data_IF_766543253843
#
_entry.id   IF_766543253843
#
_cell.length_a   1.000
_cell.length_b   1.000
_cell.length_c   1.000
_cell.angle_alpha   90.00
_cell.angle_beta   90.00
_cell.angle_gamma   90.00
#
_symmetry.space_group_name_H-M   'P 1'
#
loop_
_entity.id
_entity.type
_entity.pdbx_description
1 polymer ?
#
# COMPACT_ATOMS: atom_id res chain seq x y z
N UNK A 1 -11.55 -49.38 5.06
CA UNK A 1 -11.55 -48.26 5.93
C UNK A 1 -10.76 -47.42 5.61
N UNK A 2 -10.55 -46.07 5.05
CA UNK A 2 -9.76 -45.13 4.30
C UNK A 2 -9.46 -44.52 5.06
N UNK A 3 -8.36 -44.37 5.20
CA UNK A 3 -7.81 -43.04 6.64
C UNK A 3 -7.78 -42.05 5.74
N UNK A 4 -8.50 -41.12 6.06
CA UNK A 4 -8.59 -40.03 5.76
C UNK A 4 -7.60 -38.78 6.52
N UNK A 5 -6.06 -39.04 6.13
CA UNK A 5 -5.35 -37.91 6.15
C UNK A 5 -5.64 -36.59 5.80
N UNK A 6 -6.17 -35.52 7.20
CA UNK A 6 -6.30 -34.22 6.64
C UNK A 6 -4.78 -33.82 7.35
N UNK A 7 -4.48 -33.66 5.54
CA UNK A 7 -3.21 -32.54 5.51
C UNK A 7 -3.63 -31.16 5.94
N UNK A 8 -3.27 -31.20 7.44
CA UNK A 8 -3.33 -29.62 7.69
C UNK A 8 -2.22 -28.57 6.84
N UNK A 9 -2.47 -27.75 5.94
CA UNK A 9 -2.27 -26.60 5.89
C UNK A 9 -1.46 -25.72 6.66
N UNK A 10 -0.39 -25.96 7.14
CA UNK A 10 0.38 -25.10 7.99
C UNK A 10 0.37 -23.80 7.39
N UNK A 11 -0.27 -22.70 7.32
CA UNK A 11 -0.57 -21.55 6.20
C UNK A 11 1.03 -20.96 7.03
N UNK A 12 1.40 -20.79 5.52
CA UNK A 12 2.79 -19.96 5.30
C UNK A 12 2.82 -18.59 5.78
N UNK A 13 3.03 -18.25 7.33
CA UNK A 13 2.92 -16.46 7.50
C UNK A 13 4.36 -16.18 7.68
N UNK A 14 4.12 -15.65 6.81
CA UNK A 14 5.47 -14.83 6.90
C UNK A 14 4.88 -13.79 8.23
N UNK A 15 5.21 -13.43 9.82
CA UNK A 15 5.01 -12.64 10.35
C UNK A 15 3.31 -12.69 10.99
N UNK A 16 3.15 -13.72 11.30
CA UNK A 16 2.03 -13.81 11.75
C UNK A 16 0.79 -13.29 12.54
N UNK A 17 2.07 -12.24 13.26
CA UNK A 17 1.67 -11.53 14.63
C UNK A 17 0.82 -10.12 13.83
N UNK A 18 1.62 -9.82 13.24
CA UNK A 18 1.45 -8.05 12.26
C UNK A 18 -0.19 -8.69 11.11
N UNK A 19 0.32 -9.62 10.81
CA UNK A 19 -1.09 -9.91 9.60
C UNK A 19 -2.75 -10.26 10.73
N UNK A 20 -2.47 -10.69 11.64
CA UNK A 20 -3.58 -11.32 12.70
C UNK A 20 -4.06 -10.14 13.44
N UNK A 21 -2.71 -9.15 13.52
CA UNK A 21 -3.38 -7.70 13.95
C UNK A 21 -4.17 -7.11 13.34
N UNK A 22 -3.90 -6.37 11.63
CA UNK A 22 -4.68 -5.95 10.82
C UNK A 22 -5.33 -7.20 10.61
N UNK A 23 -5.78 -7.91 10.30
CA UNK A 23 -7.14 -8.47 10.10
C UNK A 23 -7.90 -8.48 10.96
N UNK A 24 -7.99 -8.33 12.35
CA UNK A 24 -8.54 -8.32 13.22
C UNK A 24 -9.05 -7.05 13.58
N UNK A 25 -8.31 -6.42 13.55
CA UNK A 25 -8.14 -4.91 13.61
C UNK A 25 -9.09 -4.47 12.19
N UNK A 26 -9.25 -4.34 11.10
CA UNK A 26 -9.53 -3.79 9.71
C UNK A 26 -11.09 -4.49 9.38
N UNK A 27 -11.19 -6.25 9.76
CA UNK A 27 -11.79 -6.88 9.18
C UNK A 27 -11.77 -7.48 8.00
N UNK A 28 -10.74 -6.86 7.38
CA UNK A 28 -10.03 -7.84 6.22
C UNK A 28 -9.42 -8.48 5.69
N UNK A 29 -9.40 -9.42 5.16
CA UNK A 29 -7.96 -10.36 4.94
C UNK A 29 -6.83 -10.09 4.35
N UNK A 30 -5.80 -9.89 5.26
CA UNK A 30 -4.61 -9.48 4.63
C UNK A 30 -4.08 -10.51 4.08
N UNK A 31 -3.19 -10.41 2.92
CA UNK A 31 -1.99 -11.66 2.58
C UNK A 31 -1.05 -11.33 2.90
N UNK A 32 -0.34 -12.29 3.06
CA UNK A 32 1.54 -12.66 3.77
C UNK A 32 2.24 -11.51 2.91
N UNK A 33 1.86 -10.79 2.16
CA UNK A 33 2.74 -10.09 0.85
C UNK A 33 2.92 -8.18 1.22
N UNK A 34 2.12 -8.82 2.79
CA UNK A 34 2.49 -7.19 3.24
C UNK A 34 3.78 -6.58 3.17
N UNK A 35 4.55 -6.90 4.16
CA UNK A 35 6.30 -7.23 4.24
C UNK A 35 7.05 -7.97 3.15
N UNK A 36 6.39 -9.13 2.10
CA UNK A 36 7.34 -10.03 2.06
C UNK A 36 7.08 -9.77 0.32
N UNK A 37 8.15 -9.74 -0.73
CA UNK A 37 7.88 -10.19 -1.93
C UNK A 37 7.32 -11.09 -2.72
N UNK A 38 7.28 -11.81 -1.81
CA UNK A 38 6.18 -13.35 -2.38
C UNK A 38 4.93 -13.36 -1.64
N UNK A 39 4.01 -13.47 -2.22
CA UNK A 39 2.58 -13.48 -1.15
C UNK A 39 2.13 -14.84 0.07
N UNK A 40 3.42 -15.57 -1.28
CA UNK A 40 3.20 -17.06 -0.12
C UNK A 40 3.89 -17.41 0.96
N UNK A 41 4.89 -15.54 1.17
CA UNK A 41 5.82 -15.78 2.63
C UNK A 41 7.33 -15.81 2.17
N UNK A 42 8.03 -16.34 3.16
CA UNK A 42 9.49 -15.96 2.89
C UNK A 42 10.05 -17.50 2.26
N UNK A 43 9.63 -18.33 2.75
CA UNK A 43 10.09 -19.60 2.31
C UNK A 43 9.39 -20.63 1.44
N UNK A 44 10.78 -21.23 0.48
CA UNK A 44 10.00 -21.71 -0.93
C UNK A 44 10.90 -21.58 -1.90
N UNK A 45 10.56 -21.72 -3.04
CA UNK A 45 10.76 -21.90 -4.64
C UNK A 45 10.29 -20.64 -5.30
N UNK A 46 9.39 -19.95 -4.98
CA UNK A 46 9.28 -18.64 -5.84
C UNK A 46 9.86 -17.61 -4.98
N UNK A 47 9.61 -16.60 -6.60
CA UNK A 47 10.06 -15.39 -6.14
C UNK A 47 10.16 -14.62 -4.96
N UNK A 48 11.36 -14.22 -4.74
CA UNK A 48 11.70 -13.62 -3.34
C UNK A 48 11.25 -14.40 -2.45
N UNK A 49 11.57 -15.81 -2.46
CA UNK A 49 11.88 -16.63 -1.38
C UNK A 49 13.11 -17.09 -0.88
N UNK A 50 13.67 -17.16 0.27
CA UNK A 50 14.84 -18.07 0.50
C UNK A 50 15.31 -19.15 -0.44
N UNK A 51 14.60 -20.13 -0.78
CA UNK A 51 15.15 -20.80 -1.44
C UNK A 51 14.88 -20.68 -3.16
N UNK A 52 14.47 -19.42 -3.45
CA UNK A 52 15.24 -19.36 -5.08
C UNK A 52 15.80 -18.07 -4.86
N UNK A 53 16.92 -17.71 -4.06
CA UNK A 53 17.63 -16.83 -3.88
C UNK A 53 18.97 -17.29 -4.59
N UNK A 54 19.32 -16.65 -5.74
CA UNK A 54 21.02 -16.69 -6.10
C UNK A 54 22.08 -16.49 -4.73
N UNK A 55 23.28 -16.51 -4.98
CA UNK A 55 24.26 -16.62 -3.98
C UNK A 55 24.96 -15.04 -3.85
N UNK A 56 24.48 -14.10 -4.70
CA UNK A 56 24.38 -12.56 -4.81
C UNK A 56 23.35 -12.10 -3.05
N UNK A 57 21.97 -12.60 -4.32
CA UNK A 57 20.99 -12.38 -3.34
C UNK A 57 21.06 -13.14 -1.54
N UNK A 58 21.37 -14.00 -1.51
CA UNK A 58 21.90 -14.68 -0.42
C UNK A 58 22.78 -14.04 0.66
N UNK A 59 23.97 -13.35 -0.37
CA UNK A 59 24.85 -12.01 0.70
C UNK A 59 24.01 -10.92 0.93
N UNK A 60 23.27 -10.44 0.07
CA UNK A 60 22.35 -9.58 0.28
C UNK A 60 21.52 -9.59 1.65
N UNK A 61 21.02 -11.05 1.86
CA UNK A 61 19.85 -11.74 3.29
C UNK A 61 21.10 -11.32 4.07
N UNK A 62 22.19 -11.77 4.08
CA UNK A 62 23.02 -11.88 5.14
C UNK A 62 23.62 -10.51 5.81
N UNK A 63 23.71 -9.43 4.67
CA UNK A 63 23.91 -8.20 5.17
C UNK A 63 22.76 -7.80 6.06
N UNK A 64 21.31 -7.88 4.95
CA UNK A 64 20.15 -6.97 5.70
C UNK A 64 20.25 -7.97 6.95
N UNK A 65 20.14 -8.96 7.16
CA UNK A 65 20.07 -9.54 9.33
C UNK A 65 21.13 -8.49 10.00
N UNK A 66 22.82 -8.28 9.55
CA UNK A 66 23.58 -7.75 10.07
C UNK A 66 22.61 -6.35 10.53
N UNK A 67 21.81 -5.90 9.96
CA UNK A 67 21.57 -4.30 9.99
C UNK A 67 19.99 -4.12 10.91
N UNK A 68 20.99 -4.19 12.68
CA UNK A 68 20.19 -4.24 13.51
C UNK A 68 19.68 -2.75 14.22
N UNK A 69 20.69 -1.55 13.48
CA UNK A 69 20.02 -0.25 14.00
C UNK A 69 19.14 0.41 12.94
N UNK A 70 17.98 1.55 13.50
CA UNK A 70 17.40 2.25 12.23
C UNK A 70 18.45 2.98 11.32
N UNK A 71 18.12 3.57 10.22
CA UNK A 71 18.89 4.49 9.25
C UNK A 71 19.50 3.53 8.47
N UNK A 72 20.35 2.39 8.92
CA UNK A 72 20.48 1.50 7.62
C UNK A 72 20.18 1.06 6.51
N UNK A 73 20.88 1.39 5.22
CA UNK A 73 20.11 1.34 3.44
C UNK A 73 20.58 -0.42 3.93
N UNK A 74 19.28 -0.93 3.64
CA UNK A 74 19.06 -2.15 3.86
C UNK A 74 18.07 -2.80 2.76
N UNK A 75 18.68 -3.87 1.65
CA UNK A 75 17.96 -4.40 0.74
C UNK A 75 18.44 -5.96 1.08
N UNK A 76 16.77 -6.46 1.21
CA UNK A 76 16.42 -7.47 1.66
C UNK A 76 15.35 -8.25 0.22
N UNK A 77 16.36 -8.97 -0.16
CA UNK A 77 15.55 -10.15 -1.71
C UNK A 77 14.49 -10.36 -0.73
N UNK A 78 13.92 -10.97 0.32
CA UNK A 78 13.07 -11.84 0.86
C UNK A 78 11.89 -10.94 1.33
N UNK A 79 12.20 -9.15 1.51
CA UNK A 79 11.43 -8.32 1.57
C UNK A 79 10.65 -7.40 0.21
N UNK A 80 9.45 -6.95 0.43
CA UNK A 80 8.81 -5.93 -0.62
C UNK A 80 9.39 -4.39 -0.18
N UNK A 81 9.45 -3.49 -1.47
CA UNK A 81 9.69 -2.45 -0.79
C UNK A 81 8.74 -1.87 0.64
N UNK A 82 8.02 -2.18 1.11
CA UNK A 82 7.58 -1.51 2.57
C UNK A 82 7.91 -2.50 3.50
N UNK A 83 8.28 -3.83 3.12
CA UNK A 83 9.21 -4.22 4.21
C UNK A 83 10.82 -3.81 4.21
N UNK A 84 11.14 -3.38 3.50
CA UNK A 84 12.62 -2.85 3.38
C UNK A 84 12.45 -1.65 4.18
N UNK A 85 11.73 -1.09 4.36
CA UNK A 85 11.66 0.44 4.35
C UNK A 85 11.05 0.69 5.72
N UNK A 86 10.42 -0.86 6.48
CA UNK A 86 10.28 -1.09 7.57
C UNK A 86 11.71 -1.67 8.29
N UNK A 87 12.26 -2.26 8.19
CA UNK A 87 14.36 -2.42 8.56
C UNK A 87 14.72 -1.07 8.08
N UNK A 88 14.49 -0.31 7.42
CA UNK A 88 15.13 1.07 7.50
C UNK A 88 15.02 1.61 8.33
N UNK A 89 13.35 2.44 8.50
CA UNK A 89 13.01 2.48 9.64
C UNK A 89 13.18 2.76 11.41
N UNK A 90 12.73 0.98 11.59
CA UNK A 90 12.77 0.82 12.73
C UNK A 90 14.71 -0.20 13.12
N UNK A 91 14.74 -0.79 12.44
CA UNK A 91 15.98 -1.27 12.20
C UNK A 91 15.27 -3.19 12.65
N UNK A 92 16.35 -4.07 12.70
CA UNK A 92 15.71 -5.23 12.49
C UNK A 92 15.45 -5.52 14.39
N UNK A 93 15.93 -4.80 15.47
CA UNK A 93 16.22 -5.46 16.57
C UNK A 93 14.73 -4.73 17.03
N UNK A 94 14.26 -3.47 16.99
CA UNK A 94 12.96 -2.60 16.74
C UNK A 94 11.98 -3.31 16.58
N UNK A 95 11.89 -4.52 14.97
CA UNK A 95 10.98 -4.99 14.31
C UNK A 95 10.79 -6.52 14.85
N UNK A 96 11.83 -6.81 15.83
CA UNK A 96 11.20 -8.08 15.82
C UNK A 96 10.97 -7.80 17.65
N UNK A 97 11.18 -6.65 18.39
CA UNK A 97 10.37 -6.20 19.72
C UNK A 97 8.84 -5.58 19.79
N UNK A 98 8.46 -5.03 18.11
CA UNK A 98 7.34 -5.01 18.03
C UNK A 98 6.61 -6.12 17.58
N UNK A 99 7.07 -7.21 17.21
CA UNK A 99 6.27 -8.48 17.32
C UNK A 99 5.79 -8.45 18.69
N UNK A 100 6.38 -8.52 19.28
CA UNK A 100 5.44 -8.81 21.27
C UNK A 100 4.28 -7.90 21.01
N UNK A 101 4.62 -6.71 20.31
CA UNK A 101 3.14 -5.58 20.26
C UNK A 101 2.95 -5.28 18.92
N UNK A 102 2.03 -6.10 18.17
CA UNK A 102 1.84 -5.32 17.08
C UNK A 102 0.67 -4.33 16.55
N UNK A 103 0.06 -3.60 17.78
CA UNK A 103 -0.58 -2.71 18.06
C UNK A 103 0.73 -1.68 17.78
N UNK A 104 2.07 -1.35 18.56
CA UNK A 104 2.84 -0.39 18.10
C UNK A 104 3.62 -0.34 16.71
N UNK A 105 3.26 -1.11 15.91
CA UNK A 105 3.72 -1.12 14.41
C UNK A 105 3.42 0.35 13.51
N UNK A 106 1.76 0.67 13.67
CA UNK A 106 1.41 2.02 13.66
C UNK A 106 2.14 3.32 13.71
N UNK A 107 2.32 3.50 15.27
CA UNK A 107 3.36 4.30 16.30
C UNK A 107 4.41 4.65 15.06
N UNK A 108 5.23 4.03 14.76
CA UNK A 108 6.88 3.69 13.68
C UNK A 108 6.19 3.70 12.33
N UNK A 109 5.54 3.34 12.22
CA UNK A 109 4.66 3.70 10.88
C UNK A 109 4.32 4.77 9.95
N UNK A 110 4.19 5.66 11.41
CA UNK A 110 3.43 7.32 11.03
C UNK A 110 4.33 8.01 10.62
N UNK A 111 5.99 8.11 10.53
CA UNK A 111 7.16 8.28 10.15
C UNK A 111 7.51 7.56 9.03
N UNK A 112 7.13 6.54 8.44
CA UNK A 112 7.43 6.06 7.61
C UNK A 112 7.01 7.00 6.14
N UNK A 113 5.47 7.60 6.06
CA UNK A 113 4.99 8.02 5.15
C UNK A 113 4.01 7.42 4.40
N UNK A 114 3.76 7.75 2.89
CA UNK A 114 2.78 6.88 2.21
C UNK A 114 3.72 6.98 1.27
N UNK A 115 4.02 5.38 0.65
CA UNK A 115 4.87 4.59 -0.08
C UNK A 115 4.04 4.55 -1.28
N UNK A 116 2.92 4.41 -1.67
CA UNK A 116 2.30 4.30 -2.91
C UNK A 116 1.73 5.57 -3.30
N UNK A 117 1.73 6.92 -2.80
CA UNK A 117 1.49 8.21 -3.21
C UNK A 117 -0.39 8.37 -3.53
N UNK A 118 -0.98 7.35 -2.67
CA UNK A 118 -2.24 7.35 -2.74
C UNK A 118 -3.18 8.19 -1.76
N UNK A 119 -2.47 8.87 -1.43
CA UNK A 119 -2.67 10.06 -0.46
C UNK A 119 -3.14 9.48 0.96
N UNK A 120 -2.99 8.12 1.35
CA UNK A 120 -3.57 7.34 2.95
C UNK A 120 -1.76 7.01 3.58
N UNK A 121 -1.67 7.10 4.71
CA UNK A 121 -0.50 6.89 4.69
C UNK A 121 -0.33 5.42 5.26
N UNK A 122 0.91 4.81 5.53
CA UNK A 122 1.34 3.50 5.78
C UNK A 122 0.96 3.18 6.66
N UNK A 123 0.87 4.16 8.11
CA UNK A 123 0.29 3.67 9.41
C UNK A 123 -1.25 3.53 9.06
N UNK A 124 -1.67 4.38 8.42
CA UNK A 124 -3.75 4.25 8.23
C UNK A 124 -3.72 3.01 7.39
N UNK A 125 -2.81 2.28 6.70
CA UNK A 125 -3.40 1.26 5.84
C UNK A 125 -2.96 0.14 6.56
N UNK A 126 -1.95 0.00 7.84
CA UNK A 126 -1.88 -1.21 8.13
C UNK A 126 -2.88 -1.27 9.12
N UNK A 127 -3.69 -0.54 9.99
CA UNK A 127 -4.84 -0.39 10.46
C UNK A 127 -5.69 -0.78 9.85
N UNK A 128 -6.16 -0.62 8.95
CA UNK A 128 -7.39 -0.24 7.44
C UNK A 128 -7.12 -2.24 7.06
N UNK A 129 -6.22 -2.99 6.97
CA UNK A 129 -5.84 -3.97 6.17
C UNK A 129 -5.24 -3.81 5.11
N UNK A 130 -4.97 -2.58 4.28
CA UNK A 130 -4.45 -2.56 2.67
C UNK A 130 -3.21 -2.74 2.65
N UNK A 131 -2.77 -2.41 1.38
CA UNK A 131 -1.49 -2.54 0.91
C UNK A 131 -0.55 -1.41 0.78
N UNK A 132 0.45 -1.37 1.47
CA UNK A 132 1.13 0.48 1.16
C UNK A 132 2.02 0.12 0.28
N UNK A 133 2.13 -0.79 -0.51
CA UNK A 133 2.57 -0.99 -1.89
C UNK A 133 1.91 -0.53 -3.20
N UNK A 134 0.53 -0.45 -2.76
CA UNK A 134 -0.37 -0.36 -4.30
C UNK A 134 -1.68 0.38 -4.02
N UNK A 135 -1.48 1.21 -4.30
CA UNK A 135 -2.28 2.50 -4.52
C UNK A 135 -3.73 2.60 -5.07
N UNK A 136 -4.15 1.58 -5.10
CA UNK A 136 -5.69 0.77 -5.69
C UNK A 136 -6.13 -0.28 -4.60
N UNK A 137 -5.46 -0.31 -3.64
CA UNK A 137 -5.88 -1.36 -2.95
C UNK A 137 -6.55 -0.71 -1.23
N UNK A 138 -6.96 0.00 -1.31
CA UNK A 138 -7.65 0.75 0.32
C UNK A 138 -9.27 0.63 0.12
N UNK A 139 -9.53 1.26 0.95
CA UNK A 139 -11.17 1.79 0.96
C UNK A 139 -11.84 2.88 0.03
N UNK A 140 -12.70 2.17 -0.89
CA UNK A 140 -13.07 2.64 -2.36
C UNK A 140 -13.60 4.64 -2.14
N UNK A 141 -14.34 4.22 -0.83
CA UNK A 141 -14.83 5.88 -0.55
C UNK A 141 -13.40 7.02 -0.12
N UNK A 142 -12.43 6.43 0.91
CA UNK A 142 -11.38 6.74 1.04
C UNK A 142 -10.44 7.32 0.20
N UNK A 143 -10.02 6.16 -0.71
CA UNK A 143 -9.49 6.58 -2.12
C UNK A 143 -10.27 7.82 -3.34
N UNK A 144 -11.65 7.54 -3.30
CA UNK A 144 -12.21 8.25 -3.99
C UNK A 144 -12.14 9.67 -3.50
N UNK A 145 -12.43 10.30 -2.26
CA UNK A 145 -12.32 11.40 -1.91
C UNK A 145 -10.91 12.28 -1.60
N UNK A 146 -9.56 10.94 -1.26
CA UNK A 146 -8.09 11.59 -1.45
C UNK A 146 -7.88 12.18 -3.06
N UNK A 147 -8.41 11.42 -4.01
CA UNK A 147 -8.33 11.92 -5.52
C UNK A 147 -8.65 12.78 -5.52
N UNK A 148 -10.27 13.30 -5.23
CA UNK A 148 -11.49 14.50 -5.15
C UNK A 148 -10.19 15.42 -4.69
N UNK A 149 -9.90 15.89 -3.30
CA UNK A 149 -9.07 16.68 -3.12
C UNK A 149 -7.66 16.93 -3.35
N UNK A 150 -6.91 15.87 -3.80
CA UNK A 150 -5.83 15.83 -4.46
C UNK A 150 -5.70 16.46 -6.27
N UNK A 151 -7.11 16.18 -6.82
CA UNK A 151 -7.46 17.26 -8.30
C UNK A 151 -8.67 18.20 -8.16
N UNK A 152 -8.68 18.54 -6.84
CA UNK A 152 -9.77 19.61 -6.60
C UNK A 152 -9.94 20.86 -7.26
N UNK A 153 -8.03 21.34 -7.37
CA UNK A 153 -8.02 23.03 -8.43
C UNK A 153 -8.70 22.76 -9.69
N UNK A 154 -8.32 21.52 -10.24
CA UNK A 154 -8.51 20.75 -11.68
C UNK A 154 -9.63 20.29 -12.12
N UNK A 155 -10.43 19.71 -11.12
CA UNK A 155 -11.72 19.87 -11.54
C UNK A 155 -12.36 21.34 -11.24
N UNK A 156 -12.40 22.39 -10.45
CA UNK A 156 -12.35 23.09 -10.36
C UNK A 156 -12.54 23.82 -11.62
N UNK A 157 -11.37 24.00 -12.16
CA UNK A 157 -10.76 24.72 -13.05
C UNK A 157 -11.54 24.70 -14.42
N UNK A 158 -12.10 22.80 -14.63
CA UNK A 158 -12.98 22.06 -15.64
C UNK A 158 -14.24 22.31 -15.74
N UNK A 159 -14.83 22.64 -14.20
CA UNK A 159 -16.44 23.07 -13.97
C UNK A 159 -16.30 24.58 -14.54
N UNK A 160 -15.48 25.92 -13.95
CA UNK A 160 -15.42 27.05 -14.14
C UNK A 160 -15.23 27.15 -16.05
N UNK A 161 -14.34 26.60 -16.61
CA UNK A 161 -14.23 26.55 -18.43
C UNK A 161 -15.41 25.94 -18.80
N UNK A 162 -16.05 24.77 -18.44
CA UNK A 162 -17.21 24.49 -18.82
C UNK A 162 -18.25 25.57 -18.85
N UNK A 163 -18.62 25.70 -17.79
CA UNK A 163 -19.52 27.21 -17.04
C UNK A 163 -19.22 28.56 -18.15
N UNK A 164 -18.73 28.97 -18.77
CA UNK A 164 -18.45 29.64 -19.25
C UNK A 164 -18.12 29.64 -20.89
N UNK A 165 -18.02 28.60 -21.13
CA UNK A 165 -17.91 28.31 -22.67
C UNK A 165 -19.36 27.87 -22.99
N UNK A 166 -20.21 27.38 -21.92
CA UNK A 166 -21.31 26.84 -22.16
C UNK A 166 -22.12 28.69 -21.91
N UNK A 167 -21.81 29.98 -21.32
CA UNK A 167 -22.33 30.96 -21.12
C UNK A 167 -22.14 31.68 -22.40
N UNK A 168 -21.26 31.59 -22.89
CA UNK A 168 -20.13 32.19 -24.33
C UNK A 168 -21.45 31.55 -25.63
N UNK A 169 -21.54 30.53 -25.27
CA UNK A 169 -21.85 29.75 -27.09
C UNK A 169 -23.82 29.98 -26.77
N UNK A 170 -24.31 30.35 -25.43
CA UNK A 170 -25.74 30.69 -25.24
C UNK A 170 -26.02 31.72 -25.65
N UNK A 171 -24.99 33.08 -25.17
CA UNK A 171 -25.46 34.30 -25.78
C UNK A 171 -24.99 34.27 -27.35
N UNK A 172 -23.95 33.86 -27.81
CA UNK A 172 -23.76 33.83 -29.42
C UNK A 172 -24.88 33.27 -29.70
N UNK A 173 -25.59 32.50 -29.69
CA UNK A 173 -27.05 31.52 -30.05
C UNK A 173 -28.06 32.79 -29.89
N UNK A 174 -28.13 33.77 -29.09
CA UNK A 174 -29.19 34.87 -28.66
C UNK A 174 -28.48 35.48 -29.64
N UNK A 175 -27.40 36.17 -29.84
CA UNK A 175 -26.81 36.72 -30.97
C UNK A 175 -27.38 37.08 -32.21
N UNK A 176 -27.51 35.20 -32.48
CA UNK A 176 -28.16 34.77 -34.27
C UNK A 176 -29.64 35.01 -33.76
N UNK A 177 -30.09 34.76 -33.08
CA UNK A 177 -31.73 34.28 -33.20
C UNK A 177 -31.89 36.05 -33.11
N UNK A 178 -31.36 36.99 -32.53
CA UNK A 178 -31.76 38.15 -32.41
C UNK A 178 -31.58 39.10 -33.40
N UNK A 179 -30.57 38.72 -34.41
CA UNK A 179 -30.13 39.13 -35.84
C UNK A 179 -30.55 38.86 -37.09
N UNK A 180 -31.70 37.34 -36.56
CA UNK A 180 -32.41 36.77 -37.64
C UNK A 180 -33.66 37.84 -37.41
N UNK A 181 -33.94 38.38 -36.73
CA UNK A 181 -35.09 39.15 -37.24
C UNK A 181 -35.33 40.22 -38.31
N UNK A 182 -35.65 39.54 -39.22
CA UNK A 182 -36.16 40.81 -40.16
C UNK A 182 -37.55 41.89 -39.75
N UNK A 183 -37.26 43.10 -39.64
CA UNK A 183 -38.86 44.07 -39.84
C UNK A 183 -40.28 43.33 -40.50
#
# INVERSE_FOLDING_TARGET
MICLLVVAATALHAYPEFQKYSQTHSGRTVNCGMCHASPEGPDGLSFGQVGSLDSVQMELLKEARRAQRPGMEVNNPVLNTFGNRLVRVMGVRLLVDAKKDPAMLHFYLKDAGDMDGDGVTDAQEYLDGTNPNNRHHGDPLVLFLTNVQHHLFEIVMILLATAAGMFGLSNLLMAFAAGGKKP
#
